data_IF_420009289591
#
_entry.id   IF_420009289591
#
_cell.length_a   1.000
_cell.length_b   1.000
_cell.length_c   1.000
_cell.angle_alpha   90.00
_cell.angle_beta   90.00
_cell.angle_gamma   90.00
#
_symmetry.space_group_name_H-M   'P 1'
#
loop_
_entity.id
_entity.type
_entity.pdbx_description
1 polymer ?
#
# COMPACT_ATOMS: atom_id res chain seq x y z
N UNK A 1 64.20 4.20 25.77
CA UNK A 1 63.16 3.50 24.59
C UNK A 1 61.52 4.42 25.13
N UNK A 2 61.28 5.72 24.64
CA UNK A 2 60.23 6.81 24.78
C UNK A 2 59.00 6.01 25.06
N UNK A 3 58.38 6.44 26.31
CA UNK A 3 56.81 6.35 26.48
C UNK A 3 56.18 6.33 24.69
N UNK A 4 56.31 7.33 24.29
CA UNK A 4 55.38 7.75 23.07
C UNK A 4 55.72 6.43 22.47
N UNK A 5 56.44 5.89 22.10
CA UNK A 5 56.59 4.93 20.80
C UNK A 5 55.87 3.32 21.41
N UNK A 6 55.97 3.07 22.81
CA UNK A 6 54.73 1.68 23.31
C UNK A 6 53.72 1.99 23.05
N UNK A 7 52.91 3.63 23.49
CA UNK A 7 51.89 3.83 23.43
C UNK A 7 50.98 3.36 22.26
N UNK A 8 52.18 3.96 20.82
CA UNK A 8 52.37 3.64 18.92
C UNK A 8 51.44 1.99 19.06
N UNK A 9 52.23 1.62 19.42
CA UNK A 9 52.61 0.24 19.35
C UNK A 9 51.24 -0.61 20.05
N UNK A 10 50.47 -0.60 20.96
CA UNK A 10 49.55 -0.65 21.23
C UNK A 10 48.01 -0.38 20.79
N UNK A 11 47.87 1.15 20.55
CA UNK A 11 46.69 1.42 19.48
C UNK A 11 46.86 0.79 18.01
N UNK A 12 47.72 0.03 17.70
CA UNK A 12 48.27 0.08 16.32
C UNK A 12 47.99 -1.73 16.65
N UNK A 13 48.11 -2.23 17.70
CA UNK A 13 47.68 -3.93 17.40
C UNK A 13 46.37 -4.02 18.03
N UNK A 14 45.56 -2.99 18.84
CA UNK A 14 44.25 -2.64 18.98
C UNK A 14 43.21 -2.66 18.09
N UNK A 15 43.84 -2.04 16.77
CA UNK A 15 43.39 -1.61 15.73
C UNK A 15 42.64 -2.70 14.64
N UNK A 16 44.39 -3.70 14.84
CA UNK A 16 44.44 -4.33 14.07
C UNK A 16 43.34 -6.09 14.68
N UNK A 17 43.28 -5.90 15.75
CA UNK A 17 42.84 -6.97 16.43
C UNK A 17 41.28 -6.62 16.16
N UNK A 18 40.70 -5.32 16.41
CA UNK A 18 39.33 -5.05 15.69
C UNK A 18 38.84 -4.83 14.80
N UNK A 19 40.02 -5.14 13.63
CA UNK A 19 40.00 -5.40 12.21
C UNK A 19 39.80 -7.00 12.27
N UNK A 20 40.41 -7.64 12.28
CA UNK A 20 40.12 -9.08 12.32
C UNK A 20 38.98 -9.61 12.92
N UNK A 21 38.47 -9.08 13.93
CA UNK A 21 37.17 -9.76 14.68
C UNK A 21 36.21 -9.10 13.77
N UNK A 22 36.05 -7.84 13.15
CA UNK A 22 35.31 -7.47 12.20
C UNK A 22 35.32 -8.86 10.87
N UNK A 23 36.49 -8.34 10.36
CA UNK A 23 36.63 -9.19 8.91
C UNK A 23 35.99 -10.03 9.46
N UNK A 24 36.36 -11.62 10.41
CA UNK A 24 36.03 -12.77 10.78
C UNK A 24 34.74 -12.79 11.10
N UNK A 25 33.87 -11.79 11.46
CA UNK A 25 32.86 -11.43 11.91
C UNK A 25 31.31 -11.52 10.47
N UNK A 26 32.11 -10.72 9.65
CA UNK A 26 31.55 -10.60 8.56
C UNK A 26 31.95 -11.67 7.51
N UNK A 27 33.16 -12.47 7.58
CA UNK A 27 33.07 -13.88 6.72
C UNK A 27 32.21 -14.60 7.16
N UNK A 28 32.25 -15.01 8.25
CA UNK A 28 31.26 -16.23 9.34
C UNK A 28 30.04 -15.86 9.01
N UNK A 29 29.35 -14.40 8.98
CA UNK A 29 28.18 -13.95 8.75
C UNK A 29 27.63 -14.22 7.46
N UNK A 30 28.17 -13.81 6.52
CA UNK A 30 28.21 -14.02 4.74
C UNK A 30 28.50 -15.69 4.60
N UNK A 31 29.20 -16.50 5.35
CA UNK A 31 29.26 -17.75 5.07
C UNK A 31 27.60 -18.57 5.37
N UNK A 32 27.53 -18.13 7.00
CA UNK A 32 26.27 -18.58 7.57
C UNK A 32 24.90 -18.61 6.65
N UNK A 33 24.85 -17.55 6.49
CA UNK A 33 23.80 -17.46 5.39
C UNK A 33 23.87 -18.37 3.86
N UNK A 34 24.66 -18.30 3.40
CA UNK A 34 25.15 -19.04 2.08
C UNK A 34 24.70 -20.57 2.65
N UNK A 35 25.03 -21.07 3.55
CA UNK A 35 24.94 -22.61 4.15
C UNK A 35 23.46 -22.93 4.22
N UNK A 36 22.61 -21.97 4.67
CA UNK A 36 21.13 -22.32 5.61
C UNK A 36 20.70 -21.70 3.81
N UNK A 37 20.59 -21.31 2.63
CA UNK A 37 20.30 -21.25 1.90
C UNK A 37 20.47 -22.77 1.34
N UNK A 38 21.82 -23.01 1.32
CA UNK A 38 22.43 -24.13 0.16
C UNK A 38 21.64 -25.41 0.71
N UNK A 39 21.50 -25.56 2.25
CA UNK A 39 21.31 -26.36 3.04
C UNK A 39 19.08 -26.91 2.63
N UNK A 40 19.25 -25.59 2.90
CA UNK A 40 17.41 -25.69 2.21
C UNK A 40 17.23 -25.94 0.70
N UNK A 41 18.14 -25.66 -0.07
CA UNK A 41 17.78 -26.02 -1.54
C UNK A 41 18.35 -27.82 -1.52
N UNK A 42 18.67 -28.49 -0.64
CA UNK A 42 18.81 -29.73 -0.47
C UNK A 42 18.12 -30.26 0.03
N UNK A 43 17.45 -30.12 0.70
CA UNK A 43 15.67 -30.16 1.51
C UNK A 43 14.64 -30.16 0.17
N UNK A 44 14.57 -29.61 -0.58
CA UNK A 44 14.04 -29.66 -1.87
C UNK A 44 14.38 -30.28 -3.06
N UNK A 45 15.90 -31.50 -3.22
CA UNK A 45 16.30 -32.36 -3.67
C UNK A 45 15.43 -33.80 -3.80
N UNK A 46 14.48 -33.89 -3.59
CA UNK A 46 13.77 -34.84 -3.87
C UNK A 46 12.28 -34.75 -4.95
N UNK A 47 12.16 -33.49 -4.86
CA UNK A 47 10.84 -33.13 -6.03
C UNK A 47 11.57 -33.66 -7.35
N UNK A 48 10.82 -34.32 -8.28
CA UNK A 48 10.98 -34.62 -9.50
C UNK A 48 10.62 -33.49 -10.58
N UNK A 49 11.91 -32.71 -11.01
CA UNK A 49 11.48 -31.46 -11.54
C UNK A 49 11.67 -31.82 -13.31
N UNK A 50 11.38 -33.22 -14.01
CA UNK A 50 12.10 -33.61 -15.22
C UNK A 50 10.57 -33.60 -16.08
N UNK A 51 9.74 -32.96 -15.66
CA UNK A 51 8.24 -32.92 -16.55
C UNK A 51 8.40 -31.27 -16.67
N UNK A 52 9.07 -30.49 -15.75
CA UNK A 52 9.67 -29.04 -15.70
C UNK A 52 10.33 -28.87 -16.95
N UNK A 53 11.24 -29.72 -17.00
CA UNK A 53 12.23 -29.19 -18.19
C UNK A 53 12.32 -29.88 -19.54
N UNK A 54 11.52 -30.79 -19.40
CA UNK A 54 10.91 -31.52 -20.56
C UNK A 54 9.75 -29.95 -21.24
N UNK A 55 8.78 -29.91 -20.55
CA UNK A 55 7.96 -28.46 -20.87
C UNK A 55 8.77 -27.55 -21.43
N UNK A 56 9.82 -26.98 -20.31
CA UNK A 56 10.77 -25.94 -21.17
C UNK A 56 11.15 -26.38 -22.50
N UNK A 57 11.68 -27.43 -22.84
CA UNK A 57 12.11 -27.96 -23.74
C UNK A 57 11.49 -28.15 -25.26
N UNK A 58 10.17 -28.16 -24.71
CA UNK A 58 9.32 -28.37 -26.18
C UNK A 58 8.39 -27.02 -26.31
N UNK A 59 8.22 -26.29 -25.33
CA UNK A 59 8.27 -24.64 -25.70
C UNK A 59 9.13 -24.10 -26.46
N UNK A 60 10.59 -24.09 -26.22
CA UNK A 60 11.56 -23.59 -26.96
C UNK A 60 11.77 -24.12 -28.35
N UNK A 61 11.23 -25.77 -28.48
CA UNK A 61 11.36 -26.53 -29.94
C UNK A 61 10.18 -26.32 -30.73
N UNK A 62 8.49 -26.02 -29.99
CA UNK A 62 7.41 -26.30 -30.96
C UNK A 62 6.66 -25.05 -30.81
N UNK A 63 7.21 -23.94 -29.85
CA UNK A 63 5.88 -22.31 -29.55
C UNK A 63 6.66 -22.02 -30.74
N UNK A 64 5.06 -21.39 -31.63
CA UNK A 64 5.41 -20.28 -32.61
C UNK A 64 4.53 -19.32 -32.33
N UNK A 65 5.12 -17.91 -32.09
CA UNK A 65 4.36 -16.70 -31.25
C UNK A 65 3.34 -16.70 -32.85
N UNK A 66 1.29 -16.64 -32.50
CA UNK A 66 0.69 -15.81 -33.24
C UNK A 66 0.63 -14.49 -33.46
N UNK A 67 1.29 -13.76 -33.00
CA UNK A 67 1.67 -12.46 -32.81
C UNK A 67 3.13 -11.80 -33.19
N UNK A 68 3.56 -10.93 -34.20
CA UNK A 68 4.78 -10.28 -34.42
C UNK A 68 5.25 -9.73 -33.22
N UNK A 69 4.93 -9.68 -31.43
CA UNK A 69 5.61 -9.59 -30.76
C UNK A 69 7.27 -10.12 -30.00
N UNK A 70 7.74 -9.65 -29.95
CA UNK A 70 9.47 -9.48 -29.25
C UNK A 70 9.53 -11.03 -28.43
N UNK A 71 10.02 -11.95 -29.32
CA UNK A 71 10.10 -13.33 -28.51
C UNK A 71 10.66 -13.12 -27.31
N UNK A 72 9.90 -13.77 -26.17
CA UNK A 72 10.37 -14.03 -24.98
C UNK A 72 11.56 -14.67 -24.23
N UNK A 73 12.10 -13.81 -23.55
CA UNK A 73 13.71 -14.34 -23.49
C UNK A 73 13.58 -15.42 -22.61
N UNK A 74 14.46 -16.30 -21.97
CA UNK A 74 14.43 -17.05 -20.85
C UNK A 74 14.76 -16.51 -19.82
N UNK A 75 15.00 -15.25 -19.10
CA UNK A 75 14.69 -15.17 -18.07
C UNK A 75 13.22 -14.93 -17.88
N UNK A 76 12.85 -14.30 -18.67
CA UNK A 76 10.94 -13.84 -18.88
C UNK A 76 10.37 -15.34 -18.52
N UNK A 77 10.89 -15.89 -18.75
CA UNK A 77 10.13 -17.85 -19.30
C UNK A 77 10.37 -18.41 -17.50
N UNK A 78 11.90 -17.63 -17.02
CA UNK A 78 11.96 -18.07 -15.87
C UNK A 78 11.35 -17.21 -14.22
N UNK A 79 11.02 -15.92 -14.63
CA UNK A 79 9.93 -15.00 -13.79
C UNK A 79 8.56 -15.70 -14.04
N UNK A 80 8.56 -15.69 -15.20
CA UNK A 80 6.89 -16.42 -15.39
C UNK A 80 6.74 -18.02 -14.35
N UNK A 81 7.64 -19.12 -14.03
CA UNK A 81 7.98 -19.76 -13.68
C UNK A 81 7.74 -19.49 -12.01
N UNK A 82 8.36 -18.65 -11.72
CA UNK A 82 8.12 -18.24 -10.32
C UNK A 82 7.05 -18.06 -9.96
N UNK A 83 6.80 -16.99 -10.59
CA UNK A 83 5.10 -16.46 -10.31
C UNK A 83 4.28 -17.96 -10.49
N UNK A 84 3.90 -18.81 -11.24
CA UNK A 84 3.11 -19.78 -11.48
C UNK A 84 3.52 -20.51 -9.91
N UNK A 85 4.32 -20.68 -9.49
CA UNK A 85 4.83 -21.20 -8.17
C UNK A 85 4.32 -20.83 -7.07
N UNK A 86 4.33 -19.22 -7.47
CA UNK A 86 3.67 -18.61 -6.27
C UNK A 86 2.62 -19.04 -6.05
N UNK A 87 1.68 -18.40 -7.62
CA UNK A 87 0.22 -18.39 -7.64
C UNK A 87 -0.12 -19.70 -7.28
N UNK A 88 0.33 -21.29 -7.02
CA UNK A 88 0.13 -22.16 -6.51
C UNK A 88 -0.39 -22.43 -5.41
N UNK A 89 0.06 -21.36 -4.65
CA UNK A 89 -0.28 -21.52 -3.24
C UNK A 89 -1.24 -21.03 -2.78
N UNK A 90 -2.12 -20.50 -3.80
CA UNK A 90 -3.63 -19.68 -3.90
C UNK A 90 -3.90 -18.69 -2.63
N UNK A 91 -2.83 -17.84 -2.30
CA UNK A 91 -2.47 -16.74 -1.58
C UNK A 91 -2.19 -15.58 -2.06
N UNK A 92 -3.50 -14.61 -3.02
CA UNK A 92 -3.85 -13.72 -3.39
C UNK A 92 -2.57 -12.84 -2.76
N UNK A 93 -2.03 -12.25 -1.74
CA UNK A 93 -1.19 -11.47 -1.16
C UNK A 93 0.15 -12.02 -1.09
N UNK A 94 0.47 -13.20 -1.54
CA UNK A 94 2.13 -13.49 -1.86
C UNK A 94 1.85 -13.67 -3.57
N UNK A 95 3.17 -12.88 -3.69
CA UNK A 95 3.42 -12.42 -5.00
C UNK A 95 5.03 -12.18 -5.33
N UNK A 96 5.62 -12.78 -6.63
CA UNK A 96 6.79 -12.46 -6.89
C UNK A 96 6.48 -11.12 -7.61
N UNK A 97 7.84 -10.24 -7.62
CA UNK A 97 7.97 -8.93 -8.40
C UNK A 97 9.16 -9.07 -9.06
N UNK A 98 8.96 -9.40 -10.79
CA UNK A 98 10.35 -8.97 -11.58
C UNK A 98 10.09 -7.77 -11.85
N UNK A 99 11.24 -7.47 -12.45
CA UNK A 99 11.93 -6.07 -11.95
C UNK A 99 11.19 -4.41 -12.26
N UNK A 100 10.32 -4.56 -13.18
CA UNK A 100 9.01 -3.47 -13.65
C UNK A 100 8.44 -3.42 -12.37
N UNK A 101 7.97 -4.53 -12.06
CA UNK A 101 6.64 -4.69 -10.71
C UNK A 101 7.60 -4.33 -9.60
N UNK A 102 8.49 -5.04 -9.32
CA UNK A 102 9.35 -4.46 -8.07
C UNK A 102 9.29 -2.46 -8.07
N UNK A 103 9.83 -2.13 -9.16
CA UNK A 103 9.78 -0.90 -9.40
C UNK A 103 8.38 0.47 -8.75
N UNK A 104 7.44 -0.25 -9.41
CA UNK A 104 6.04 0.01 -9.54
C UNK A 104 5.84 -0.12 -7.99
N UNK A 105 5.84 -1.42 -7.18
CA UNK A 105 5.39 -1.46 -5.94
C UNK A 105 6.24 -0.12 -5.07
N UNK A 106 7.61 -0.28 -5.18
CA UNK A 106 8.51 0.62 -4.34
C UNK A 106 7.88 2.06 -5.08
N UNK A 107 7.62 2.54 -5.67
CA UNK A 107 6.93 3.85 -6.34
C UNK A 107 5.15 3.82 -5.32
N UNK A 108 4.59 2.84 -5.43
CA UNK A 108 3.45 3.30 -4.72
C UNK A 108 3.49 3.36 -2.83
N UNK A 109 4.40 2.50 -2.59
CA UNK A 109 4.76 2.60 -1.40
C UNK A 109 5.25 4.25 -0.69
N UNK A 110 5.90 4.69 -1.93
CA UNK A 110 6.42 6.04 -1.44
C UNK A 110 5.16 7.31 -1.62
N UNK A 111 4.46 6.75 -2.09
CA UNK A 111 3.00 7.87 -2.37
C UNK A 111 3.21 8.48 -3.97
N UNK A 112 4.41 8.18 -4.79
CA UNK A 112 4.23 8.62 -5.77
C UNK A 112 4.61 7.54 -6.96
N UNK A 113 4.40 8.13 -8.26
CA UNK A 113 3.80 7.01 -9.58
C UNK A 113 4.31 8.04 -10.66
N UNK A 114 5.00 7.17 -11.38
CA UNK A 114 5.01 7.87 -13.34
C UNK A 114 3.86 7.57 -13.77
N UNK A 115 3.25 8.71 -14.48
CA UNK A 115 1.36 8.50 -15.08
C UNK A 115 1.14 9.91 -15.48
N UNK A 116 -0.02 10.17 -15.80
CA UNK A 116 -1.15 11.40 -15.58
C UNK A 116 -1.82 11.63 -14.96
N UNK A 117 -1.70 10.84 -14.02
CA UNK A 117 -2.44 11.90 -12.75
C UNK A 117 -4.14 11.74 -13.03
N UNK A 118 -4.69 10.39 -12.85
CA UNK A 118 -6.54 10.50 -12.62
C UNK A 118 -6.67 9.50 -12.14
N UNK A 119 -8.20 9.63 -11.82
CA UNK A 119 -8.40 8.30 -11.00
C UNK A 119 -9.49 7.61 -12.25
N UNK A 120 -9.26 6.38 -12.61
CA UNK A 120 -9.97 5.72 -13.40
C UNK A 120 -11.48 4.67 -13.09
N UNK A 121 -12.49 4.29 -13.58
CA UNK A 121 -13.36 3.14 -13.10
C UNK A 121 -13.96 2.35 -14.29
N UNK A 122 -14.83 1.12 -14.21
CA UNK A 122 -15.64 1.13 -15.28
C UNK A 122 -16.85 1.35 -14.22
N UNK A 123 -18.03 1.97 -15.24
CA UNK A 123 -19.38 2.19 -15.66
C UNK A 123 -19.50 1.50 -17.21
N UNK A 124 -20.91 0.72 -16.63
CA UNK A 124 -21.80 0.38 -17.76
C UNK A 124 -20.69 -0.61 -19.21
N UNK A 125 -19.76 -1.55 -18.51
CA UNK A 125 -18.23 -2.32 -18.81
C UNK A 125 -17.80 -0.76 -19.81
N UNK A 126 -17.66 0.16 -19.63
CA UNK A 126 -16.73 1.54 -20.23
C UNK A 126 -15.96 1.58 -19.10
N UNK A 127 -14.47 1.98 -20.10
CA UNK A 127 -13.58 2.53 -18.98
C UNK A 127 -13.62 4.08 -19.01
N UNK A 128 -14.35 4.39 -17.53
CA UNK A 128 -14.05 5.96 -17.42
C UNK A 128 -13.25 6.80 -16.50
N UNK A 129 -12.98 7.92 -16.84
CA UNK A 129 -12.43 9.20 -15.90
C UNK A 129 -13.49 9.01 -14.65
N UNK A 130 -12.75 8.77 -13.48
CA UNK A 130 -13.61 9.34 -12.39
C UNK A 130 -13.84 10.60 -12.13
N UNK A 131 -12.19 10.99 -11.54
CA UNK A 131 -11.88 12.53 -11.70
C UNK A 131 -9.80 12.75 -12.10
N UNK A 132 -9.93 13.32 -12.70
CA UNK A 132 -8.32 14.14 -12.77
C UNK A 132 -7.79 14.84 -11.47
N UNK A 133 -6.65 14.57 -10.95
CA UNK A 133 -6.15 14.41 -9.82
C UNK A 133 -5.47 16.21 -10.07
N UNK A 134 -6.06 16.93 -8.51
CA UNK A 134 -5.31 18.19 -8.82
C UNK A 134 -3.79 18.40 -9.33
N UNK A 135 -3.81 19.96 -10.32
CA UNK A 135 -2.60 19.57 -10.85
C UNK A 135 -1.65 19.42 -11.70
N UNK A 136 -2.77 17.63 -11.86
CA UNK A 136 -1.97 16.77 -12.78
C UNK A 136 -1.74 16.97 -13.92
N UNK A 137 -0.96 16.15 -15.05
CA UNK A 137 -0.96 16.02 -16.19
C UNK A 137 -1.99 16.62 -16.62
N UNK A 138 -3.03 14.96 -16.61
CA UNK A 138 -4.53 15.00 -17.08
C UNK A 138 -5.66 15.90 -16.79
N UNK A 139 -5.52 16.95 -16.00
CA UNK A 139 -6.01 17.79 -15.72
C UNK A 139 -5.56 19.36 -15.93
N UNK A 140 -4.13 19.45 -17.11
CA UNK A 140 -3.94 20.34 -17.33
C UNK A 140 -3.94 20.25 -18.85
N UNK A 141 -3.63 18.95 -19.54
CA UNK A 141 -4.53 18.40 -20.71
C UNK A 141 -5.86 18.22 -21.05
N UNK A 142 -6.82 18.91 -19.83
CA UNK A 142 -8.26 19.07 -20.14
C UNK A 142 -9.42 17.68 -19.68
N UNK A 143 -8.86 16.87 -19.38
CA UNK A 143 -9.50 15.74 -19.21
C UNK A 143 -10.65 16.00 -17.65
N UNK A 144 -12.00 15.39 -18.16
CA UNK A 144 -12.43 15.39 -17.21
C UNK A 144 -13.45 14.41 -16.30
N UNK A 145 -14.57 14.28 -15.38
CA UNK A 145 -14.99 13.13 -14.98
C UNK A 145 -15.95 13.24 -16.14
N UNK A 146 -16.24 11.43 -15.80
CA UNK A 146 -17.04 11.51 -16.91
C UNK A 146 -16.74 10.86 -18.62
N UNK A 147 -15.84 11.59 -18.83
CA UNK A 147 -15.21 10.93 -19.63
C UNK A 147 -14.62 9.45 -20.64
N UNK A 148 -15.27 8.53 -21.30
CA UNK A 148 -15.24 7.73 -21.63
C UNK A 148 -13.56 7.34 -22.85
N UNK A 149 -13.07 6.70 -22.14
CA UNK A 149 -11.61 6.21 -22.61
C UNK A 149 -12.01 5.31 -23.60
N UNK A 150 -12.05 5.19 -24.88
CA UNK A 150 -12.08 3.99 -26.02
C UNK A 150 -10.85 3.95 -25.97
N UNK A 151 -9.45 4.08 -26.43
CA UNK A 151 -8.24 3.82 -26.23
C UNK A 151 -7.32 4.47 -25.96
N UNK A 152 -6.05 3.32 -25.53
CA UNK A 152 -5.04 4.09 -24.75
C UNK A 152 -3.70 3.36 -25.91
N UNK A 153 -3.36 4.29 -25.99
CA UNK A 153 -2.34 4.34 -27.52
C UNK A 153 -2.52 3.56 -28.46
N UNK A 154 -3.81 3.58 -29.13
CA UNK A 154 -4.20 3.04 -30.20
C UNK A 154 -4.97 1.69 -29.52
N UNK A 155 -5.15 1.01 -28.64
CA UNK A 155 -5.38 -0.12 -28.26
C UNK A 155 -6.80 0.31 -27.60
N UNK A 156 -7.75 -0.50 -27.70
CA UNK A 156 -9.25 -0.77 -27.30
C UNK A 156 -9.20 -0.89 -25.92
N UNK A 157 -10.01 -0.28 -25.30
CA UNK A 157 -10.20 -0.34 -23.98
C UNK A 157 -11.57 -1.28 -23.89
N UNK A 158 -12.17 -1.67 -24.69
CA UNK A 158 -13.34 -2.88 -24.39
C UNK A 158 -12.67 -4.03 -24.06
N UNK A 159 -13.55 -4.58 -22.98
CA UNK A 159 -13.31 -5.47 -22.03
C UNK A 159 -11.63 -5.61 -20.99
N UNK A 160 -11.27 -4.69 -20.71
CA UNK A 160 -10.07 -4.12 -20.09
C UNK A 160 -10.80 -4.01 -18.63
N UNK A 161 -9.36 -4.89 -18.05
CA UNK A 161 -9.80 -4.78 -16.57
C UNK A 161 -9.36 -3.05 -16.13
N UNK A 162 -9.31 -2.93 -14.91
CA UNK A 162 -8.95 -1.30 -14.33
C UNK A 162 -7.42 -1.63 -14.67
N UNK A 163 -7.05 -2.82 -13.84
CA UNK A 163 -5.13 -2.88 -13.62
C UNK A 163 -4.58 -2.97 -15.54
N UNK A 164 -5.31 -3.54 -16.75
CA UNK A 164 -4.79 -3.61 -17.39
C UNK A 164 -4.71 -2.01 -17.99
N UNK A 165 -5.85 -1.67 -17.98
CA UNK A 165 -5.89 0.29 -17.97
C UNK A 165 -4.87 0.76 -17.80
N UNK A 166 -5.06 0.64 -16.44
CA UNK A 166 -3.67 1.81 -15.37
C UNK A 166 -2.46 1.55 -15.89
N UNK A 167 -1.74 0.03 -16.17
CA UNK A 167 -0.42 -0.33 -16.63
C UNK A 167 -0.22 -0.11 -18.15
N UNK A 168 -1.49 0.52 -18.78
CA UNK A 168 -1.06 0.90 -20.00
C UNK A 168 -1.11 2.42 -20.03
N UNK A 169 -1.59 3.42 -19.43
CA UNK A 169 -1.80 4.73 -18.64
C UNK A 169 -0.34 5.04 -18.11
N UNK A 170 0.12 4.35 -17.55
CA UNK A 170 1.70 4.09 -16.27
C UNK A 170 2.32 4.32 -17.61
N UNK A 171 3.27 4.88 -16.78
CA UNK A 171 5.09 4.55 -17.82
C UNK A 171 6.19 5.36 -17.56
N UNK A 172 6.83 5.93 -18.14
CA UNK A 172 8.49 6.58 -17.70
C UNK A 172 8.16 8.22 -17.84
N UNK A 173 8.26 8.99 -17.09
CA UNK A 173 8.53 10.06 -17.03
C UNK A 173 8.60 10.85 -18.46
N UNK A 174 7.70 11.84 -18.61
CA UNK A 174 8.56 12.93 -19.68
C UNK A 174 8.29 11.77 -21.33
N UNK A 175 7.67 10.71 -20.83
CA UNK A 175 7.20 9.73 -22.06
C UNK A 175 5.21 10.21 -22.43
N UNK A 176 5.07 10.09 -23.70
CA UNK A 176 3.49 10.99 -24.18
C UNK A 176 2.72 9.27 -23.93
N UNK A 177 1.26 9.20 -23.51
CA UNK A 177 0.40 8.41 -23.37
C UNK A 177 -0.96 9.27 -24.46
N UNK A 178 -1.52 8.04 -25.66
CA UNK A 178 -2.46 8.84 -26.11
C UNK A 178 -3.78 8.32 -25.89
N UNK A 179 -5.02 9.12 -25.72
CA UNK A 179 -5.90 8.72 -24.72
C UNK A 179 -6.94 9.04 -26.37
N UNK A 180 -7.90 8.08 -26.69
CA UNK A 180 -8.81 8.84 -27.45
C UNK A 180 -10.47 8.56 -26.70
N UNK A 181 -10.95 9.45 -26.22
CA UNK A 181 -11.78 9.78 -25.43
C UNK A 181 -13.19 10.23 -26.42
N UNK A 182 -14.34 9.69 -25.42
CA UNK A 182 -15.68 10.32 -25.66
C UNK A 182 -16.14 11.19 -24.59
N UNK A 183 -16.92 12.47 -25.18
CA UNK A 183 -17.18 13.05 -23.77
C UNK A 183 -18.51 13.15 -24.54
N UNK A 184 -19.57 13.31 -23.08
CA UNK A 184 -21.09 13.27 -23.05
C UNK A 184 -21.35 14.83 -23.71
N UNK A 185 -22.30 14.85 -24.61
CA UNK A 185 -22.07 16.12 -25.15
C UNK A 185 -21.02 16.85 -26.53
N UNK A 186 -20.48 16.10 -26.63
CA UNK A 186 -19.26 15.82 -28.12
C UNK A 186 -20.01 15.40 -29.12
N UNK A 187 -19.55 15.89 -30.17
CA UNK A 187 -20.40 15.29 -31.50
C UNK A 187 -19.30 14.05 -32.24
N UNK A 188 -18.07 13.46 -31.41
CA UNK A 188 -17.30 12.44 -32.14
C UNK A 188 -16.27 12.72 -31.14
N UNK A 189 -15.86 11.16 -31.18
CA UNK A 189 -14.28 11.26 -30.52
C UNK A 189 -13.29 12.24 -30.77
N UNK A 190 -11.94 12.12 -29.58
CA UNK A 190 -11.11 12.64 -29.85
C UNK A 190 -9.60 12.29 -29.17
N UNK A 191 -8.24 12.20 -29.82
CA UNK A 191 -7.33 12.10 -29.06
C UNK A 191 -6.95 13.15 -28.08
N UNK A 192 -6.64 12.97 -27.14
CA UNK A 192 -5.56 13.53 -25.92
C UNK A 192 -4.58 12.96 -25.51
N UNK A 193 -3.37 14.06 -26.16
CA UNK A 193 -2.19 13.41 -26.01
C UNK A 193 -1.81 14.16 -24.25
N UNK A 194 -1.31 13.49 -23.64
CA UNK A 194 -0.61 13.63 -22.23
C UNK A 194 0.57 13.26 -22.13
N UNK A 195 1.76 13.95 -21.82
CA UNK A 195 2.99 13.66 -21.04
C UNK A 195 2.69 13.23 -19.68
N UNK A 196 3.49 11.91 -19.32
CA UNK A 196 3.36 11.66 -18.02
C UNK A 196 4.39 12.06 -17.62
N UNK A 197 4.32 12.55 -16.30
CA UNK A 197 4.90 13.16 -14.92
C UNK A 197 5.32 12.64 -13.79
N UNK A 198 5.80 13.01 -12.69
CA UNK A 198 5.64 12.12 -11.51
C UNK A 198 4.30 13.15 -10.85
N UNK A 199 3.23 11.94 -10.54
CA UNK A 199 1.83 12.24 -9.29
C UNK A 199 2.03 12.13 -8.04
N UNK A 200 2.39 13.04 -7.39
CA UNK A 200 2.45 13.39 -6.14
C UNK A 200 1.04 13.34 -5.83
N UNK A 201 0.51 11.76 -4.83
CA UNK A 201 -0.62 12.00 -4.14
C UNK A 201 -0.10 12.61 -2.60
N UNK A 202 -0.78 13.34 -2.09
CA UNK A 202 -0.33 13.92 -0.64
C UNK A 202 -1.56 12.30 0.42
N UNK A 203 -0.53 11.55 1.35
CA UNK A 203 -1.28 11.37 2.04
C UNK A 203 -2.06 11.65 3.03
N UNK A 204 -2.00 12.86 3.19
CA UNK A 204 -3.06 13.57 4.16
C UNK A 204 -3.32 14.86 3.59
N UNK A 205 -4.61 15.30 3.90
CA UNK A 205 -5.16 16.30 3.74
C UNK A 205 -6.03 16.37 5.09
N UNK A 206 -6.28 18.28 4.99
CA UNK A 206 -6.31 18.49 6.40
C UNK A 206 -7.51 19.42 6.12
N UNK A 207 -8.89 19.63 6.92
CA UNK A 207 -9.88 20.65 6.73
C UNK A 207 -10.82 20.89 8.31
N UNK A 208 -11.45 22.17 7.96
CA UNK A 208 -12.35 22.50 8.96
C UNK A 208 -14.14 22.65 8.48
N UNK A 209 -14.54 22.14 9.14
CA UNK A 209 -15.79 21.63 9.02
C UNK A 209 -16.91 22.18 10.07
N UNK A 210 -17.08 23.40 10.25
CA UNK A 210 -18.11 24.40 11.35
C UNK A 210 -16.83 23.95 12.71
N UNK A 211 -16.83 23.28 13.62
CA UNK A 211 -16.51 23.10 15.19
C UNK A 211 -15.43 21.78 15.28
N UNK A 212 -15.33 20.90 14.00
CA UNK A 212 -14.86 19.60 13.90
C UNK A 212 -13.35 20.02 12.78
N UNK A 213 -12.72 19.35 13.16
CA UNK A 213 -11.10 19.20 12.54
C UNK A 213 -11.01 17.89 11.43
N UNK A 214 -10.68 17.83 10.73
CA UNK A 214 -11.05 16.68 9.74
C UNK A 214 -9.51 16.35 9.33
N UNK A 215 -8.92 14.99 9.26
CA UNK A 215 -8.02 14.63 8.73
C UNK A 215 -8.27 13.31 7.61
N UNK A 216 -8.32 13.67 6.32
CA UNK A 216 -8.47 12.33 5.83
C UNK A 216 -6.99 12.02 5.49
N UNK A 217 -6.52 10.96 5.37
CA UNK A 217 -5.24 9.59 5.39
C UNK A 217 -5.78 8.71 4.30
N UNK A 218 -4.81 9.14 2.98
CA UNK A 218 -5.03 8.32 1.86
C UNK A 218 -4.31 7.21 1.71
N UNK A 219 -2.83 6.90 2.55
CA UNK A 219 -1.80 5.80 2.63
C UNK A 219 -0.94 5.96 3.53
N UNK A 220 -0.74 4.82 4.45
CA UNK A 220 0.52 4.88 4.93
C UNK A 220 1.70 4.65 4.21
N UNK A 221 2.31 5.46 3.76
CA UNK A 221 3.74 5.85 3.31
C UNK A 221 4.62 6.31 3.80
N UNK A 222 5.40 6.26 3.79
CA UNK A 222 6.99 6.56 4.22
C UNK A 222 6.92 7.57 4.98
N UNK A 223 6.31 8.65 4.50
CA UNK A 223 6.10 10.15 5.05
C UNK A 223 5.19 10.29 5.63
N UNK A 224 4.20 9.67 5.65
CA UNK A 224 2.92 9.51 6.46
C UNK A 224 2.89 10.04 8.68
N UNK A 225 3.45 9.50 8.43
CA UNK A 225 4.06 9.71 9.96
C UNK A 225 4.45 11.21 10.29
N UNK A 226 5.08 11.78 9.79
CA UNK A 226 5.55 13.02 9.60
C UNK A 226 4.66 13.94 9.22
N UNK A 227 3.82 13.76 8.27
CA UNK A 227 3.07 14.28 7.92
C UNK A 227 1.47 14.50 9.24
N UNK A 228 0.91 12.80 9.22
CA UNK A 228 0.09 13.10 10.33
C UNK A 228 0.60 13.73 11.61
N UNK A 229 1.50 13.62 12.35
CA UNK A 229 2.14 14.58 13.19
C UNK A 229 2.04 16.29 12.86
N UNK A 230 2.17 17.01 11.70
CA UNK A 230 1.65 17.81 11.18
C UNK A 230 0.21 18.14 11.31
N UNK A 231 -0.55 17.53 10.50
CA UNK A 231 -1.85 17.52 10.92
C UNK A 231 -2.58 17.45 12.18
N UNK A 232 -1.58 16.42 13.22
CA UNK A 232 -2.05 16.78 14.67
C UNK A 232 -1.64 18.31 15.34
N UNK A 233 -0.55 18.69 15.15
CA UNK A 233 -0.30 20.27 15.61
C UNK A 233 -1.21 21.35 14.44
N UNK A 234 -2.07 21.26 13.41
CA UNK A 234 -2.99 21.96 13.33
C UNK A 234 -3.84 21.69 13.40
N UNK A 235 -4.48 21.00 13.92
CA UNK A 235 -5.51 20.22 14.81
C UNK A 235 -5.69 21.13 16.06
N UNK A 236 -4.08 20.85 16.97
CA UNK A 236 -4.18 21.45 18.06
C UNK A 236 -4.77 22.82 18.17
N UNK A 237 -4.04 23.57 17.10
CA UNK A 237 -3.52 25.19 16.76
C UNK A 237 -4.90 25.44 16.37
N UNK A 238 -5.87 24.58 15.92
CA UNK A 238 -7.12 25.30 15.73
C UNK A 238 -8.08 25.10 16.89
N UNK A 239 -8.16 24.58 18.39
CA UNK A 239 -8.56 24.94 19.26
C UNK A 239 -9.76 24.40 19.08
N UNK A 240 -10.06 23.38 18.30
CA UNK A 240 -11.00 22.28 18.20
C UNK A 240 -11.04 21.33 19.43
N UNK A 241 -11.96 20.25 19.74
CA UNK A 241 -12.62 19.44 20.24
C UNK A 241 -12.32 18.05 19.75
N UNK A 242 -12.71 18.66 18.43
CA UNK A 242 -13.34 17.07 17.63
C UNK A 242 -12.67 16.67 16.51
N UNK A 243 -12.51 15.51 16.42
CA UNK A 243 -11.24 15.20 15.26
C UNK A 243 -11.89 13.89 14.38
N UNK A 244 -12.36 14.21 13.29
CA UNK A 244 -12.42 13.44 12.36
C UNK A 244 -11.67 12.79 11.43
N UNK A 245 -10.92 11.28 11.75
CA UNK A 245 -10.01 10.75 11.15
C UNK A 245 -11.00 10.09 9.86
N UNK A 246 -10.60 10.73 8.10
CA UNK A 246 -11.17 9.23 7.17
C UNK A 246 -9.93 8.64 7.03
N UNK A 247 -10.27 7.27 6.67
CA UNK A 247 -9.74 6.24 6.44
C UNK A 247 -10.34 6.07 5.46
N UNK A 248 -11.50 6.29 4.41
CA UNK A 248 -11.95 5.39 3.25
C UNK A 248 -11.41 5.34 2.21
N UNK A 249 -11.13 4.52 1.43
CA UNK A 249 -10.37 4.51 0.81
C UNK A 249 -8.61 4.06 0.61
N UNK A 250 -8.60 4.21 1.83
CA UNK A 250 -7.05 3.52 2.35
C UNK A 250 -6.49 2.25 2.24
N UNK A 251 -5.64 1.89 1.13
CA UNK A 251 -5.32 0.82 1.30
C UNK A 251 -4.32 0.07 2.35
N UNK A 252 -3.82 1.04 3.29
CA UNK A 252 -3.19 0.32 3.97
C UNK A 252 -1.72 1.38 4.28
N UNK A 253 -0.17 0.51 4.39
CA UNK A 253 1.02 0.72 3.77
C UNK A 253 2.18 -0.06 4.52
N UNK A 254 2.46 0.70 5.93
CA UNK A 254 3.60 0.97 6.43
C UNK A 254 2.97 0.35 8.28
N UNK A 255 3.51 -0.78 9.18
CA UNK A 255 2.83 -1.21 10.14
C UNK A 255 3.46 0.33 11.00
N UNK A 256 4.66 0.48 11.16
CA UNK A 256 5.38 1.27 11.51
C UNK A 256 4.91 2.53 11.84
N UNK A 257 4.17 2.99 10.51
CA UNK A 257 3.46 4.43 10.31
C UNK A 257 1.99 3.70 10.91
N UNK A 258 1.30 3.32 11.12
CA UNK A 258 0.05 2.76 12.17
C UNK A 258 0.31 2.58 13.19
N UNK A 259 1.31 2.29 13.68
CA UNK A 259 1.54 1.79 15.43
C UNK A 259 2.06 3.34 15.69
N UNK A 260 3.32 4.10 14.93
CA UNK A 260 3.34 5.61 15.62
C UNK A 260 2.18 6.46 15.50
N UNK A 261 1.30 6.88 14.65
CA UNK A 261 -0.13 7.19 14.50
C UNK A 261 -0.83 7.12 15.68
N UNK A 262 -1.10 5.59 16.26
CA UNK A 262 -2.21 4.87 17.17
C UNK A 262 -1.40 6.04 18.58
N UNK A 263 0.01 6.05 18.54
CA UNK A 263 0.65 6.23 19.44
C UNK A 263 0.71 7.45 19.96
N UNK A 264 0.05 8.34 19.17
CA UNK A 264 -0.63 9.66 19.81
C UNK A 264 -2.07 9.71 20.37
N UNK A 265 -2.73 8.90 20.56
CA UNK A 265 -4.00 8.62 21.72
C UNK A 265 -4.04 7.39 22.44
N UNK A 266 -3.27 6.03 22.03
CA UNK A 266 -3.23 5.16 22.85
C UNK A 266 -2.37 4.99 24.10
N UNK A 267 -2.72 4.91 25.09
CA UNK A 267 -1.41 5.09 26.22
C UNK A 267 -0.39 3.85 26.37
N UNK A 268 0.59 4.70 26.56
CA UNK A 268 2.07 3.88 26.38
C UNK A 268 2.06 2.53 27.05
N UNK A 269 2.85 1.63 26.11
CA UNK A 269 2.24 -0.11 26.90
C UNK A 269 1.44 -0.69 25.99
N UNK A 270 0.12 -0.10 25.73
CA UNK A 270 -1.06 -0.98 25.28
C UNK A 270 -0.62 -1.15 23.87
N UNK A 271 -1.45 -2.97 23.83
CA UNK A 271 -1.37 -3.44 22.40
C UNK A 271 -1.96 -2.70 21.28
N UNK A 272 -1.22 -2.10 19.78
CA UNK A 272 -1.89 -1.59 18.89
C UNK A 272 -2.51 -2.93 18.12
N UNK A 273 -1.50 -3.97 17.26
CA UNK A 273 -2.08 -5.01 17.29
C UNK A 273 -0.72 -6.24 16.98
N UNK A 274 -1.36 -6.98 17.00
CA UNK A 274 -0.43 -8.53 17.70
C UNK A 274 0.02 -9.30 16.21
N UNK A 275 0.68 -9.56 15.86
CA UNK A 275 1.15 -10.38 14.71
C UNK A 275 1.41 -11.86 15.70
N UNK A 276 0.55 -12.37 14.85
CA UNK A 276 0.31 -13.84 15.19
C UNK A 276 0.85 -14.88 13.54
N UNK A 277 1.89 -15.73 14.58
CA UNK A 277 2.94 -16.37 13.32
C UNK A 277 2.32 -17.95 13.70
N UNK A 278 1.16 -18.13 14.12
CA UNK A 278 0.49 -19.82 14.59
C UNK A 278 1.40 -20.20 15.60
N UNK A 279 2.47 -20.65 16.28
CA UNK A 279 2.73 -20.88 17.24
C UNK A 279 3.63 -19.87 18.29
N UNK A 280 3.99 -18.70 17.70
CA UNK A 280 4.26 -17.19 18.45
C UNK A 280 4.06 -16.01 17.91
N UNK A 281 3.76 -15.19 19.28
CA UNK A 281 2.84 -13.99 18.95
C UNK A 281 3.78 -13.00 19.19
N UNK A 282 3.93 -11.67 18.43
CA UNK A 282 4.33 -10.31 18.60
C UNK A 282 3.82 -9.14 19.19
N UNK A 283 3.80 -8.49 19.98
CA UNK A 283 2.57 -7.58 20.15
C UNK A 283 3.82 -6.40 19.40
N UNK A 284 3.16 -5.17 19.02
CA UNK A 284 3.25 -3.75 18.33
C UNK A 284 2.19 -3.09 19.77
N UNK A 285 3.51 -2.40 20.42
CA UNK A 285 2.54 -1.53 21.62
C UNK A 285 2.99 0.04 21.35
N UNK A 286 1.86 0.87 22.14
CA UNK A 286 2.08 1.95 21.59
C UNK A 286 2.97 2.62 22.38
N UNK A 287 4.00 4.05 22.19
CA UNK A 287 4.90 4.66 22.65
C UNK A 287 4.32 5.28 24.12
N UNK A 288 2.83 5.74 23.40
CA UNK A 288 2.35 6.68 24.62
C UNK A 288 2.71 8.07 24.44
N UNK A 289 2.77 8.90 23.16
CA UNK A 289 2.68 9.99 23.41
C UNK A 289 1.49 10.90 23.60
N UNK A 290 0.27 10.07 23.57
CA UNK A 290 -1.06 10.48 24.36
C UNK A 290 -0.91 12.03 24.59
N UNK A 291 -0.83 12.97 23.62
CA UNK A 291 -1.23 14.48 24.13
C UNK A 291 -2.20 14.95 24.27
N UNK A 292 -3.30 14.06 24.01
CA UNK A 292 -4.63 14.41 24.01
C UNK A 292 -5.38 13.94 25.17
N UNK A 293 -6.27 14.64 25.76
CA UNK A 293 -7.20 14.53 27.26
C UNK A 293 -8.67 13.55 26.82
N UNK A 294 -8.87 13.28 27.87
CA UNK A 294 -10.33 12.25 27.73
C UNK A 294 -11.65 13.30 27.03
N UNK A 295 -11.04 14.80 27.14
CA UNK A 295 -12.23 15.38 26.56
C UNK A 295 -12.42 15.48 24.49
N UNK A 296 -11.47 14.58 23.59
CA UNK A 296 -10.78 14.74 22.94
C UNK A 296 -12.22 13.76 22.60
N UNK A 297 -13.08 14.10 21.38
CA UNK A 297 -14.03 13.46 20.45
C UNK A 297 -13.72 12.86 19.34
N UNK A 298 -13.91 11.49 18.84
CA UNK A 298 -13.17 11.24 17.82
C UNK A 298 -13.96 10.28 16.80
N UNK A 299 -14.01 10.16 15.67
CA UNK A 299 -14.75 9.44 15.02
C UNK A 299 -13.49 8.94 13.89
N UNK A 300 -13.78 7.70 13.75
CA UNK A 300 -13.07 7.74 12.33
C UNK A 300 -14.06 6.76 11.25
N UNK A 301 -13.77 7.18 9.88
CA UNK A 301 -14.90 7.42 9.00
C UNK A 301 -13.93 5.65 8.25
N UNK A 302 -14.33 4.77 8.07
CA UNK A 302 -14.29 3.10 7.26
C UNK A 302 -14.71 2.94 6.37
N UNK A 303 -14.50 2.04 4.82
CA UNK A 303 -15.19 1.51 3.84
C UNK A 303 -14.06 0.37 3.97
N UNK A 304 -14.95 -0.09 2.49
CA UNK A 304 -14.52 -1.38 2.07
C UNK A 304 -12.98 -1.27 1.41
N UNK A 305 -12.79 -0.21 1.40
CA UNK A 305 -11.44 0.16 0.52
C UNK A 305 -10.37 0.63 1.95
N UNK A 306 -10.49 0.52 3.18
CA UNK A 306 -10.02 0.46 4.18
C UNK A 306 -9.05 -0.41 4.57
N UNK A 307 -7.88 -0.90 4.73
CA UNK A 307 -7.19 -2.20 4.78
C UNK A 307 -5.86 -2.12 5.39
N UNK A 308 -5.38 -3.10 5.85
CA UNK A 308 -4.08 -3.51 6.52
C UNK A 308 -4.15 -2.36 7.55
N UNK A 309 -2.99 -1.38 7.45
CA UNK A 309 -2.45 -0.64 8.39
C UNK A 309 -3.81 0.36 8.51
N UNK A 310 -4.83 1.16 7.72
CA UNK A 310 -6.18 1.46 8.62
C UNK A 310 -6.62 1.00 9.44
N UNK A 311 -6.93 -0.69 8.71
CA UNK A 311 -7.78 -1.95 10.21
C UNK A 311 -7.02 -1.90 11.34
N UNK A 312 -5.54 -1.49 11.25
CA UNK A 312 -4.70 -1.34 12.25
C UNK A 312 -5.00 -0.35 13.15
N UNK A 313 -5.07 0.71 13.00
CA UNK A 313 -5.05 1.73 13.72
C UNK A 313 -6.73 1.89 13.48
N UNK A 314 -7.62 1.75 12.99
CA UNK A 314 -8.76 1.45 12.86
C UNK A 314 -9.39 1.07 14.46
N UNK A 315 -8.75 -0.21 14.32
CA UNK A 315 -8.70 -1.23 15.33
C UNK A 315 -8.68 -1.20 17.00
N UNK A 316 -7.23 -0.27 17.35
CA UNK A 316 -6.76 -0.22 17.80
C UNK A 316 -7.40 1.17 18.84
N UNK A 317 -8.02 2.10 17.50
CA UNK A 317 -8.79 3.07 18.14
C UNK A 317 -10.01 2.87 19.12
N UNK A 318 -10.84 2.40 18.24
CA UNK A 318 -12.08 1.48 18.56
C UNK A 318 -11.82 0.40 19.70
N UNK A 319 -11.10 -0.41 20.07
CA UNK A 319 -11.08 -1.47 20.89
C UNK A 319 -10.52 -0.65 22.49
N UNK A 320 -9.75 0.67 22.13
CA UNK A 320 -8.97 0.89 23.59
C UNK A 320 -10.11 2.22 23.45
N UNK A 321 -11.25 2.21 23.05
CA UNK A 321 -12.61 3.28 23.09
C UNK A 321 -12.29 4.63 22.95
N UNK A 322 -10.80 4.69 22.46
CA UNK A 322 -10.69 6.31 21.86
C UNK A 322 -11.73 7.03 21.24
N UNK A 323 -12.22 6.21 19.57
CA UNK A 323 -12.88 6.79 18.80
C UNK A 323 -14.25 5.54 18.45
N UNK A 324 -14.89 5.80 17.80
CA UNK A 324 -16.37 5.39 17.47
C UNK A 324 -15.78 5.17 15.77
N UNK A 325 -16.43 4.07 15.19
CA UNK A 325 -16.11 3.58 13.79
C UNK A 325 -17.44 4.22 13.29
N UNK A 326 -17.39 4.84 12.17
CA UNK A 326 -18.59 4.91 11.28
C UNK A 326 -18.45 4.94 9.77
N UNK A 327 -19.13 4.15 9.09
CA UNK A 327 -18.93 3.86 7.56
C UNK A 327 -19.69 2.36 7.13
N UNK A 328 -19.39 1.69 6.60
CA UNK A 328 -19.10 0.45 6.03
C UNK A 328 -18.02 -0.50 6.96
N UNK A 329 -18.22 -2.11 6.90
CA UNK A 329 -17.13 -3.14 7.30
C UNK A 329 -16.10 -2.61 6.36
N UNK A 330 -14.70 -2.41 6.81
CA UNK A 330 -13.72 -2.61 6.54
C UNK A 330 -13.13 -4.06 5.25
N UNK A 331 -12.44 -3.88 4.70
CA UNK A 331 -11.94 -4.93 4.10
C UNK A 331 -11.81 -6.15 4.40
N UNK A 332 -10.93 -6.04 5.30
CA UNK A 332 -10.54 -7.45 6.24
C UNK A 332 -9.23 -8.22 5.51
N UNK A 333 -8.10 -7.52 5.42
CA UNK A 333 -6.95 -7.91 5.02
C UNK A 333 -6.33 -7.88 6.15
N UNK A 334 -6.19 -9.50 6.69
CA UNK A 334 -5.25 -9.18 8.15
C UNK A 334 -4.34 -9.87 8.12
N UNK A 335 -3.74 -10.14 6.95
CA UNK A 335 -2.74 -10.90 6.23
C UNK A 335 -1.53 -10.26 6.98
N UNK A 336 -0.31 -10.56 7.17
CA UNK A 336 0.81 -9.96 7.21
C UNK A 336 1.94 -10.29 6.30
N UNK A 337 2.55 -9.26 5.42
CA UNK A 337 3.58 -9.62 4.18
C UNK A 337 5.05 -9.04 4.80
N UNK A 338 5.75 -10.03 4.53
CA UNK A 338 7.36 -9.65 4.22
C UNK A 338 7.53 -9.44 3.03
N UNK A 339 8.14 -8.32 2.47
CA UNK A 339 9.37 -8.32 1.72
C UNK A 339 10.62 -9.03 1.49
N UNK A 340 10.63 -9.65 0.76
CA UNK A 340 12.17 -10.24 0.43
C UNK A 340 12.81 -10.43 -1.03
N UNK A 341 13.92 -9.50 -0.43
CA UNK A 341 14.63 -9.05 -1.74
C UNK A 341 15.39 -10.34 -2.10
N UNK A 342 14.62 -10.93 -3.31
CA UNK A 342 15.66 -12.20 -4.27
C UNK A 342 16.84 -11.42 -4.72
N UNK A 343 17.11 -10.51 -4.95
CA UNK A 343 18.21 -10.11 -6.07
C UNK A 343 18.42 -8.38 -6.10
N UNK A 344 18.80 -7.62 -6.15
CA UNK A 344 18.74 -6.03 -6.82
C UNK A 344 17.32 -5.81 -7.32
N UNK A 345 17.03 -6.71 -8.13
CA UNK A 345 15.97 -6.69 -9.42
C UNK A 345 14.76 -6.93 -8.83
N UNK A 346 14.65 -7.95 -8.48
CA UNK A 346 13.53 -8.83 -7.78
C UNK A 346 13.10 -9.49 -6.35
N UNK A 347 12.14 -9.31 -6.12
CA UNK A 347 11.67 -9.78 -4.60
C UNK A 347 10.75 -10.56 -4.90
N UNK A 348 10.23 -10.74 -3.47
CA UNK A 348 9.33 -11.75 -3.40
C UNK A 348 8.25 -10.96 -2.09
N UNK A 349 7.19 -10.57 -2.00
CA UNK A 349 6.00 -10.04 -0.94
C UNK A 349 5.69 -11.60 -1.07
N UNK A 350 5.52 -11.98 0.63
CA UNK A 350 5.22 -13.80 0.97
C UNK A 350 4.59 -13.05 2.22
N UNK A 351 3.15 -13.75 2.20
CA UNK A 351 2.51 -13.74 4.01
C UNK A 351 2.97 -14.72 4.65
N UNK A 352 3.37 -14.23 6.02
CA UNK A 352 4.12 -15.05 7.17
C UNK A 352 3.58 -15.02 8.31
N UNK A 353 2.55 -14.33 8.69
CA UNK A 353 1.79 -14.11 10.16
C UNK A 353 0.09 -13.19 9.45
N UNK A 354 -0.85 -12.95 10.76
CA UNK A 354 -1.84 -12.87 11.22
C UNK A 354 -2.43 -11.49 11.76
N UNK A 355 -2.76 -10.90 11.44
CA UNK A 355 -3.00 -9.61 12.30
C UNK A 355 -4.61 -9.99 13.29
N UNK A 356 -3.99 -9.85 14.65
CA UNK A 356 -4.98 -9.80 15.80
C UNK A 356 -5.06 -8.24 16.30
N UNK A 357 -6.11 -7.96 16.27
CA UNK A 357 -6.72 -6.47 17.39
C UNK A 357 -6.01 -6.34 18.69
N UNK A 358 -6.20 -5.67 19.56
CA UNK A 358 -5.97 -5.48 21.10
C UNK A 358 -6.50 -6.62 21.59
N UNK A 359 -7.85 -7.19 21.11
CA UNK A 359 -8.69 -7.55 22.19
C UNK A 359 -8.49 -9.31 21.19
N UNK A 360 -7.31 -9.44 20.49
CA UNK A 360 -7.30 -10.83 19.85
C UNK A 360 -8.13 -11.22 18.64
N UNK A 361 -8.89 -10.07 18.10
CA UNK A 361 -9.86 -10.57 16.82
C UNK A 361 -9.04 -10.27 15.53
N UNK A 362 -9.30 -11.24 14.62
CA UNK A 362 -8.84 -11.33 13.46
C UNK A 362 -9.13 -10.58 12.42
N UNK A 363 -8.62 -9.93 12.12
CA UNK A 363 -8.78 -8.83 10.61
C UNK A 363 -9.16 -9.54 9.80
N UNK A 364 -8.76 -10.89 9.15
CA UNK A 364 -9.14 -11.70 8.61
C UNK A 364 -10.38 -12.07 8.28
N UNK A 365 -11.54 -11.92 9.69
CA UNK A 365 -12.68 -12.86 10.09
C UNK A 365 -13.70 -11.46 9.50
N UNK A 366 -13.51 -11.09 8.25
CA UNK A 366 -14.33 -10.00 7.46
C UNK A 366 -14.05 -8.93 7.56
N UNK A 367 -13.44 -7.94 7.94
CA UNK A 367 -12.62 -7.16 8.49
C UNK A 367 -13.50 -6.17 10.21
N UNK A 368 -13.02 -5.24 10.44
CA UNK A 368 -13.36 -4.36 11.34
C UNK A 368 -15.38 -3.98 11.16
N UNK A 369 -15.63 -3.99 12.00
CA UNK A 369 -17.80 -3.60 12.13
C UNK A 369 -17.29 -2.30 12.67
N UNK A 370 -17.98 -1.49 12.11
CA UNK A 370 -18.35 0.05 12.49
C UNK A 370 -19.20 0.04 13.36
N UNK A 371 -19.28 0.81 14.34
CA UNK A 371 -19.75 0.98 15.84
C UNK A 371 -21.33 1.71 15.30
N UNK A 372 -21.15 2.35 14.06
CA UNK A 372 -22.12 2.94 13.01
C UNK A 372 -22.23 2.72 11.73
N UNK A 373 -23.20 1.83 11.38
CA UNK A 373 -23.00 0.85 10.17
C UNK A 373 -24.11 1.70 9.21
N UNK A 374 -23.26 2.32 8.18
CA UNK A 374 -23.96 3.21 7.04
C UNK A 374 -23.47 2.37 5.80
N UNK A 375 -24.43 1.51 5.48
CA UNK A 375 -24.38 0.78 4.37
C UNK A 375 -24.87 1.61 2.82
N UNK A 376 -26.33 2.04 3.65
CA UNK A 376 -27.23 2.72 2.43
C UNK A 376 -27.83 4.26 2.74
N UNK A 377 -27.98 4.73 1.56
CA UNK A 377 -28.83 5.94 1.72
C UNK A 377 -30.15 5.84 1.97
N UNK A 378 -30.68 6.79 2.68
CA UNK A 378 -32.08 6.50 2.75
C UNK A 378 -32.80 7.10 1.86
N UNK A 379 -34.11 6.92 1.49
CA UNK A 379 -34.91 7.22 0.30
C UNK A 379 -35.20 8.83 0.55
N UNK A 380 -35.13 9.25 1.94
CA UNK A 380 -35.24 10.41 2.24
C UNK A 380 -33.86 11.44 1.86
N UNK A 381 -33.41 11.27 1.80
CA UNK A 381 -32.02 11.95 1.17
C UNK A 381 -32.29 12.41 -0.14
N UNK A 382 -31.60 13.73 -0.40
CA UNK A 382 -31.37 14.26 -2.08
C UNK A 382 -31.25 13.20 -2.94
N UNK A 383 -31.61 13.19 -4.01
CA UNK A 383 -31.52 12.26 -5.18
C UNK A 383 -30.44 11.95 -5.95
N UNK A 384 -29.34 12.65 -5.82
CA UNK A 384 -27.89 13.61 -6.15
C UNK A 384 -26.55 13.14 -5.45
N UNK A 385 -27.32 12.60 -3.73
CA UNK A 385 -25.98 12.18 -2.45
C UNK A 385 -25.85 11.09 -3.22
N UNK A 386 -23.98 11.11 -2.80
CA UNK A 386 -23.67 9.75 -2.76
C UNK A 386 -23.22 9.34 -1.67
N UNK A 387 -22.84 7.58 -1.40
CA UNK A 387 -23.07 7.15 0.04
C UNK A 387 -21.51 7.73 0.74
N UNK A 388 -20.55 7.98 -0.12
CA UNK A 388 -19.52 8.93 1.01
C UNK A 388 -19.92 9.64 1.09
N UNK A 389 -20.58 10.87 0.87
CA UNK A 389 -20.89 11.85 1.40
C UNK A 389 -22.08 11.98 2.76
N UNK A 390 -23.25 11.12 1.96
CA UNK A 390 -23.98 10.74 3.49
C UNK A 390 -23.55 10.28 4.68
N UNK A 391 -22.31 9.70 4.56
CA UNK A 391 -21.57 8.75 5.47
C UNK A 391 -20.41 9.88 6.08
N UNK A 392 -20.07 10.70 5.91
CA UNK A 392 -19.49 11.97 5.91
C UNK A 392 -20.52 13.27 7.09
N UNK A 393 -21.66 13.28 6.25
CA UNK A 393 -22.37 14.22 7.16
C UNK A 393 -22.51 13.72 8.15
N UNK A 394 -23.45 12.08 8.13
CA UNK A 394 -23.75 11.48 9.64
C UNK A 394 -22.47 11.54 10.82
N UNK A 395 -21.22 11.33 10.24
CA UNK A 395 -19.96 10.98 11.06
C UNK A 395 -19.62 12.57 11.86
N UNK A 396 -20.16 13.91 10.94
CA UNK A 396 -20.16 14.95 11.74
C UNK A 396 -21.49 15.58 12.33
N UNK A 397 -22.36 14.63 12.23
CA UNK A 397 -24.03 14.53 13.30
C UNK A 397 -23.22 13.71 14.28
N UNK A 398 -22.56 12.50 14.45
CA UNK A 398 -22.88 11.50 15.54
C UNK A 398 -21.58 12.51 16.21
N UNK A 399 -20.31 12.97 15.68
CA UNK A 399 -19.33 13.66 16.36
C UNK A 399 -19.72 14.75 16.91
N UNK A 400 -20.28 15.69 16.86
CA UNK A 400 -21.50 16.47 17.57
C UNK A 400 -22.44 16.01 18.40
N UNK A 401 -22.58 14.96 18.56
CA UNK A 401 -23.61 14.58 19.84
C UNK A 401 -23.08 14.10 20.87
N UNK A 402 -21.77 13.54 20.19
CA UNK A 402 -20.39 12.91 21.60
C UNK A 402 -19.95 14.18 22.30
#
# INVERSE_FOLDING_TARGET
MNIFTRNLSFAGGSLLLIGLVFFSGYFVGNRTNNYAFSAAISQADNTDLTEFWKVWQLLDEKFISASSTTAVSNQEKVWGAISGLVDSLGDPYTTFFPPEEKKQFAESLEGNFEGIGMEVGIEDDMFVVVSPLKDSPAEKAGMQPGDVVLEIDGVSTEGMTIEQGVSKIRGPRGTTVTLTIFRDGEEAERDVKIVRDIINIPNIKTEVKGDVFVISLYSFGTKSSSEFRTALREFVLSKKSRLLLDLRGNPGGYLDAAVDMASWFVPSGKVVVTEDFGDEQKDFRSEGQNIFSDDLKMVVLVNKGSASASEILAGALQEHGIAKLVGTKTFGKGSVQELVELSPETSLKVTIARWLTPNGTSISDGGLTPDYLIEKIPETAPKDTKLMDYQFDEALKILKAM
#
